data_IF_367845506068
#
_entry.id   IF_367845506068
#
_cell.length_a   1.000
_cell.length_b   1.000
_cell.length_c   1.000
_cell.angle_alpha   90.00
_cell.angle_beta   90.00
_cell.angle_gamma   90.00
#
_symmetry.space_group_name_H-M   'P 1'
#
loop_
_entity.id
_entity.type
_entity.pdbx_description
1 polymer ?
#
# COMPACT_ATOMS: atom_id res chain seq x y z
N UNK A 1 33.36 -10.72 -4.32
CA UNK A 1 32.11 -9.73 -5.60
C UNK A 1 31.17 -9.23 -5.20
N UNK A 2 30.36 -9.74 -4.22
CA UNK A 2 29.22 -8.96 -4.31
C UNK A 2 28.70 -7.82 -2.50
N UNK A 3 29.89 -7.87 -1.99
CA UNK A 3 30.28 -7.54 -0.60
C UNK A 3 30.81 -6.64 -1.03
N UNK A 4 31.75 -5.99 -2.12
CA UNK A 4 32.32 -5.19 -2.23
C UNK A 4 31.60 -4.07 -3.19
N UNK A 5 31.00 -4.76 -3.59
CA UNK A 5 30.12 -3.71 -4.29
C UNK A 5 29.25 -2.67 -3.72
N UNK A 6 29.27 -1.28 -3.54
CA UNK A 6 28.60 -0.36 -3.48
C UNK A 6 27.15 -0.65 -3.22
N UNK A 7 26.90 0.14 -2.50
CA UNK A 7 25.23 -0.38 -2.13
C UNK A 7 24.54 0.26 -3.02
N UNK A 8 24.65 1.36 -3.90
CA UNK A 8 23.64 2.03 -4.80
C UNK A 8 23.49 1.22 -6.11
N UNK A 9 24.94 0.74 -6.06
CA UNK A 9 24.82 -0.61 -7.28
C UNK A 9 24.25 -1.85 -6.92
N UNK A 10 24.18 -2.66 -6.00
CA UNK A 10 22.99 -3.35 -5.50
C UNK A 10 21.44 -3.33 -5.71
N UNK A 11 21.09 -1.97 -5.43
CA UNK A 11 20.24 -1.34 -5.04
C UNK A 11 19.35 -1.00 -7.06
N UNK A 12 20.75 -0.84 -7.88
CA UNK A 12 20.12 -0.54 -8.83
C UNK A 12 20.08 -1.92 -9.60
N UNK A 13 20.42 -2.64 -8.83
CA UNK A 13 20.63 -3.87 -9.77
C UNK A 13 18.94 -4.87 -9.44
N UNK A 14 18.94 -4.81 -7.67
CA UNK A 14 17.80 -4.89 -7.34
C UNK A 14 16.27 -4.81 -7.70
N UNK A 15 16.04 -3.24 -8.19
CA UNK A 15 15.17 -2.94 -8.72
C UNK A 15 14.49 -3.29 -9.99
N UNK A 16 15.60 -4.34 -10.83
CA UNK A 16 15.19 -4.87 -12.47
C UNK A 16 14.83 -6.46 -11.84
N UNK A 17 14.91 -6.67 -10.86
CA UNK A 17 14.66 -8.27 -10.22
C UNK A 17 12.98 -8.63 -10.26
N UNK A 18 12.65 -9.59 -10.85
CA UNK A 18 11.22 -9.60 -11.17
C UNK A 18 10.45 -9.89 -9.76
N UNK A 19 10.91 -10.89 -9.10
CA UNK A 19 10.89 -11.17 -8.08
C UNK A 19 11.80 -11.16 -6.77
N UNK A 20 12.08 -10.39 -5.65
CA UNK A 20 12.80 -9.32 -4.93
C UNK A 20 13.10 -10.84 -4.02
N UNK A 21 11.71 -11.27 -3.41
CA UNK A 21 11.95 -12.17 -2.41
C UNK A 21 13.01 -13.43 -2.72
N UNK A 22 12.96 -14.45 -3.88
CA UNK A 22 13.90 -15.10 -4.13
C UNK A 22 15.45 -14.79 -4.09
N UNK A 23 15.48 -13.34 -4.76
CA UNK A 23 16.75 -12.54 -4.54
C UNK A 23 17.68 -12.62 -2.80
N UNK A 24 16.23 -12.22 -2.04
CA UNK A 24 16.66 -11.95 -0.65
C UNK A 24 17.11 -13.08 -0.01
N UNK A 25 16.89 -14.62 -0.33
CA UNK A 25 16.76 -15.72 0.10
C UNK A 25 18.04 -16.62 -0.52
N UNK A 26 18.56 -15.85 -1.59
CA UNK A 26 19.98 -16.42 -1.89
C UNK A 26 21.27 -16.11 -1.41
N UNK A 27 21.45 -14.90 -0.73
CA UNK A 27 22.53 -14.65 0.38
C UNK A 27 21.97 -13.03 1.62
N UNK A 28 22.51 -12.84 2.40
CA UNK A 28 22.77 -12.09 3.22
C UNK A 28 22.91 -10.59 2.64
N UNK A 29 23.48 -10.15 1.96
CA UNK A 29 23.95 -9.15 0.88
C UNK A 29 22.49 -8.69 0.18
N UNK A 30 21.98 -9.53 -0.17
CA UNK A 30 20.47 -8.96 -0.51
C UNK A 30 19.25 -8.92 0.34
N UNK A 31 19.46 -10.07 1.55
CA UNK A 31 18.37 -9.89 2.55
C UNK A 31 18.61 -8.39 2.62
N UNK A 32 19.67 -7.78 3.26
CA UNK A 32 20.04 -6.39 3.27
C UNK A 32 19.23 -5.57 2.92
N UNK A 33 19.26 -5.50 1.44
CA UNK A 33 19.08 -4.56 0.73
C UNK A 33 17.54 -4.70 0.67
N UNK A 34 16.46 -6.04 0.26
CA UNK A 34 15.55 -5.95 0.58
C UNK A 34 15.52 -5.54 1.48
N UNK A 35 15.65 -4.96 2.89
CA UNK A 35 15.14 -4.77 4.13
C UNK A 35 15.04 -2.40 4.18
N UNK A 36 15.90 -2.34 3.07
CA UNK A 36 16.38 -1.03 2.81
C UNK A 36 14.77 -0.49 2.15
N UNK A 37 14.28 0.39 2.80
CA UNK A 37 13.12 1.07 2.67
C UNK A 37 13.39 1.77 0.94
N UNK A 38 14.29 2.56 0.58
CA UNK A 38 14.33 3.46 -0.40
C UNK A 38 14.69 2.15 -1.73
N UNK A 39 15.22 0.59 -1.48
CA UNK A 39 15.16 -0.57 -2.39
C UNK A 39 14.25 -0.88 -2.79
N UNK A 40 13.69 -0.65 -1.67
CA UNK A 40 11.43 -1.15 -1.96
C UNK A 40 11.08 -0.51 -2.55
N UNK A 41 11.23 1.00 -2.24
CA UNK A 41 10.45 2.47 -3.68
C UNK A 41 10.61 1.89 -4.32
N UNK A 42 12.11 2.34 -4.62
CA UNK A 42 12.55 1.95 -6.50
C UNK A 42 12.34 0.92 -6.86
N UNK A 43 12.36 -0.20 -6.69
CA UNK A 43 11.35 -1.68 -7.07
C UNK A 43 10.86 -1.59 -7.19
N UNK A 44 9.78 -0.68 -6.30
CA UNK A 44 7.89 -0.83 -6.78
C UNK A 44 7.75 0.15 -7.56
N UNK A 45 8.43 1.45 -7.99
CA UNK A 45 8.37 2.42 -8.55
C UNK A 45 8.64 1.93 -10.01
N UNK A 46 9.46 1.00 -10.17
CA UNK A 46 9.50 0.47 -11.77
C UNK A 46 9.32 -0.49 -12.10
N UNK A 47 8.83 -1.20 -11.07
CA UNK A 47 7.76 -2.04 -11.51
C UNK A 47 6.20 -1.69 -11.77
N UNK A 48 5.79 -0.71 -11.12
CA UNK A 48 4.15 -0.60 -11.24
C UNK A 48 4.25 0.73 -11.71
N UNK A 49 5.03 1.38 -11.95
CA UNK A 49 4.80 3.23 -11.91
C UNK A 49 4.48 4.08 -10.82
N UNK A 50 4.73 5.16 -11.19
CA UNK A 50 4.29 6.09 -9.96
C UNK A 50 2.64 6.06 -9.52
N UNK A 51 1.90 6.12 -9.99
CA UNK A 51 0.38 5.93 -9.94
C UNK A 51 -0.10 5.07 -9.42
N UNK A 52 0.53 4.01 -9.79
CA UNK A 52 0.00 2.44 -8.97
C UNK A 52 1.09 2.73 -8.00
N UNK A 53 1.87 2.72 -7.79
CA UNK A 53 3.31 2.26 -6.50
C UNK A 53 2.46 2.13 -5.01
N UNK A 54 1.77 3.31 -4.46
CA UNK A 54 0.66 2.95 -3.42
C UNK A 54 0.17 2.30 -3.21
N UNK A 55 -0.77 1.74 -4.58
CA UNK A 55 -1.87 0.84 -4.19
C UNK A 55 -1.33 -1.18 -4.12
N UNK A 56 -0.02 -1.03 -4.85
CA UNK A 56 0.74 -2.28 -5.32
C UNK A 56 1.16 -2.13 -3.82
N UNK A 57 1.36 -1.22 -2.90
CA UNK A 57 2.42 -1.42 -1.93
C UNK A 57 1.66 -2.01 -0.35
N UNK A 58 0.50 -1.34 -0.61
CA UNK A 58 -0.64 -2.00 0.29
C UNK A 58 -0.69 -3.36 -0.19
N UNK A 59 -0.94 -4.30 -1.46
CA UNK A 59 -1.46 -5.12 -1.91
C UNK A 59 -0.03 -6.41 -1.41
N UNK A 60 1.16 -6.16 -1.35
CA UNK A 60 2.15 -6.69 -1.22
C UNK A 60 2.16 -6.78 0.49
N UNK A 61 1.54 -6.58 1.27
CA UNK A 61 0.66 -6.77 2.65
C UNK A 61 2.46 -5.45 3.42
N UNK A 62 2.21 -6.28 5.11
CA UNK A 62 2.40 -5.37 6.09
C UNK A 62 4.21 -5.84 6.06
N UNK A 63 4.86 -6.88 5.97
CA UNK A 63 5.96 -7.32 5.68
C UNK A 63 6.61 -6.39 4.76
N UNK A 64 5.88 -5.84 3.33
CA UNK A 64 6.33 -5.60 2.55
C UNK A 64 6.50 -3.96 3.06
N UNK A 65 5.45 -3.15 2.80
CA UNK A 65 5.18 -1.60 2.92
C UNK A 65 5.18 -1.40 4.57
N UNK A 66 5.76 -0.35 4.77
CA UNK A 66 6.28 0.26 6.44
C UNK A 66 5.86 1.80 6.17
N UNK A 67 6.34 2.09 7.10
CA UNK A 67 6.11 4.19 7.13
C UNK A 67 7.49 4.29 6.72
N UNK A 68 8.32 3.99 6.28
CA UNK A 68 10.09 4.67 5.74
C UNK A 68 10.01 3.87 4.32
N UNK A 69 8.95 3.41 4.20
CA UNK A 69 9.53 2.89 2.19
C UNK A 69 8.10 3.91 1.67
N UNK A 70 7.08 3.98 2.95
CA UNK A 70 5.86 5.12 2.41
C UNK A 70 6.88 6.65 2.14
N UNK A 71 7.73 7.15 2.90
CA UNK A 71 8.06 8.23 3.06
C UNK A 71 9.08 7.88 1.92
N UNK A 72 9.88 6.94 1.83
CA UNK A 72 10.80 6.88 0.56
C UNK A 72 10.01 6.70 -0.60
N UNK A 73 8.90 6.76 -0.77
CA UNK A 73 8.16 6.61 -2.00
C UNK A 73 7.47 8.15 -2.13
N UNK A 74 7.19 9.05 -1.56
CA UNK A 74 6.93 10.20 -1.04
C UNK A 74 8.20 11.08 -1.69
N UNK A 75 9.33 10.91 -1.13
CA UNK A 75 11.05 10.96 -1.21
C UNK A 75 11.14 10.93 -3.03
N UNK A 76 10.48 10.00 -3.82
CA UNK A 76 10.61 9.29 -4.99
C UNK A 76 9.51 10.17 -6.33
N UNK A 77 8.47 11.20 -5.51
CA UNK A 77 7.43 11.76 -6.25
C UNK A 77 6.60 10.74 -6.26
N UNK A 78 5.89 9.78 -6.01
CA UNK A 78 4.78 8.78 -5.99
C UNK A 78 3.84 9.90 -6.30
N UNK A 79 2.75 9.31 -7.00
CA UNK A 79 1.60 9.85 -7.53
C UNK A 79 0.37 9.22 -6.10
N UNK A 80 -0.33 9.82 -5.20
CA UNK A 80 -1.89 9.94 -4.81
C UNK A 80 -2.68 9.74 -5.45
N UNK A 81 -2.80 8.94 -6.26
CA UNK A 81 -4.27 8.59 -7.44
C UNK A 81 -5.76 9.05 -6.50
N UNK A 82 -6.22 9.62 -7.62
CA UNK A 82 -7.80 9.92 -6.81
C UNK A 82 -8.63 8.70 -6.48
N UNK A 83 -7.96 7.68 -7.25
CA UNK A 83 -8.74 6.64 -7.03
C UNK A 83 -8.28 5.61 -5.37
N UNK A 84 -6.58 5.64 -5.63
CA UNK A 84 -6.56 5.15 -4.32
C UNK A 84 -7.24 6.17 -3.12
N UNK A 85 -6.40 7.42 -3.16
CA UNK A 85 -7.62 8.11 -2.03
C UNK A 85 -9.05 8.14 -1.75
N UNK A 86 -9.87 7.75 -2.77
CA UNK A 86 -11.13 7.05 -2.82
C UNK A 86 -11.42 5.54 -2.07
N UNK A 87 -10.57 5.11 -2.27
CA UNK A 87 -10.47 3.57 -1.80
C UNK A 87 -10.04 3.65 -0.40
N UNK A 88 -8.94 4.54 -0.05
CA UNK A 88 -8.09 4.34 1.67
C UNK A 88 -9.27 5.46 2.26
N UNK A 89 -10.61 6.74 1.74
CA UNK A 89 -11.76 7.16 2.48
C UNK A 89 -12.86 5.89 2.74
N UNK A 90 -13.08 5.23 1.75
CA UNK A 90 -13.74 4.07 1.86
C UNK A 90 -13.77 3.10 2.83
N UNK A 91 -12.49 3.27 2.97
CA UNK A 91 -11.83 1.95 4.65
C UNK A 91 -11.64 3.07 5.65
N UNK A 92 -11.66 4.45 5.51
CA UNK A 92 -11.34 4.98 6.62
C UNK A 92 -12.00 5.00 7.87
N UNK A 93 -11.99 5.05 9.04
CA UNK A 93 -13.08 5.22 9.99
C UNK A 93 -14.19 4.70 10.14
N UNK A 94 -14.79 5.17 10.90
CA UNK A 94 -16.42 4.61 11.34
C UNK A 94 -17.26 4.55 9.94
N UNK A 95 -18.29 4.14 9.40
CA UNK A 95 -19.59 4.27 8.77
C UNK A 95 -19.90 4.97 8.88
N UNK A 96 -20.51 6.44 8.43
CA UNK A 96 -21.69 7.05 8.63
C UNK A 96 -23.05 6.20 8.20
N UNK A 97 -23.27 5.77 9.16
CA UNK A 97 -24.79 4.86 8.75
C UNK A 97 -25.81 5.55 8.22
N UNK A 98 -25.86 6.85 8.78
CA UNK A 98 -27.07 8.08 8.54
C UNK A 98 -26.20 8.58 6.54
N UNK A 99 -25.12 8.39 6.63
CA UNK A 99 -25.07 9.12 5.25
C UNK A 99 -25.11 8.12 3.68
N UNK A 100 -24.70 6.41 4.58
CA UNK A 100 -24.69 5.83 3.86
C UNK A 100 -26.23 5.23 3.32
N UNK A 101 -27.69 5.68 4.54
CA UNK A 101 -28.88 5.54 4.08
C UNK A 101 -29.09 6.53 3.12
N UNK A 102 -28.80 8.17 3.60
CA UNK A 102 -29.23 9.06 2.42
C UNK A 102 -28.48 8.75 1.14
N UNK A 103 -27.50 8.40 0.61
CA UNK A 103 -27.14 7.78 -0.08
C UNK A 103 -28.01 6.56 -1.22
N UNK A 104 -28.45 5.98 -0.32
CA UNK A 104 -29.22 4.96 -0.71
C UNK A 104 -30.26 5.37 -1.05
N UNK A 105 -31.29 6.22 -0.97
CA UNK A 105 -32.27 6.75 -0.86
C UNK A 105 -32.64 7.72 -2.04
N UNK A 106 -31.28 8.71 -2.17
CA UNK A 106 -30.99 9.59 -3.60
C UNK A 106 -30.57 8.48 -4.77
N UNK A 107 -29.60 7.35 -4.56
CA UNK A 107 -29.28 6.51 -6.02
C UNK A 107 -30.12 5.59 -6.34
N UNK A 108 -31.19 5.20 -5.65
CA UNK A 108 -32.08 4.12 -6.10
C UNK A 108 -31.31 2.78 -5.84
N UNK A 109 -30.49 3.02 -5.06
CA UNK A 109 -29.33 1.28 -5.48
C UNK A 109 -29.47 0.73 -3.91
N UNK A 110 -30.55 -0.06 -3.95
CA UNK A 110 -30.13 -0.43 -2.25
C UNK A 110 -29.78 -1.69 -2.13
N UNK A 111 -28.82 -2.62 -3.98
CA UNK A 111 -27.51 -2.81 -3.51
C UNK A 111 -26.33 -2.91 -2.85
N UNK A 112 -26.00 -1.75 -3.05
CA UNK A 112 -24.64 -1.34 -2.78
C UNK A 112 -25.02 -1.06 -0.84
N UNK A 113 -26.58 -1.00 -0.19
CA UNK A 113 -25.99 -0.47 1.20
C UNK A 113 -26.51 -1.57 1.80
N UNK A 114 -26.84 -3.21 1.17
CA UNK A 114 -27.14 -4.36 1.67
C UNK A 114 -25.80 -4.81 1.64
N UNK A 115 -24.43 -4.64 1.08
CA UNK A 115 -22.86 -5.18 1.04
C UNK A 115 -22.45 -4.14 2.15
N UNK A 116 -22.94 -3.12 2.10
CA UNK A 116 -21.99 -1.94 3.40
C UNK A 116 -22.55 -2.64 4.61
N UNK A 117 -23.86 -3.09 4.84
CA UNK A 117 -24.61 -3.29 6.03
C UNK A 117 -24.11 -4.47 6.45
N UNK A 118 -23.85 -5.94 5.46
CA UNK A 118 -23.48 -6.83 5.42
C UNK A 118 -22.11 -6.68 6.05
N UNK A 119 -21.35 -6.02 5.26
CA UNK A 119 -19.39 -5.53 6.10
C UNK A 119 -19.88 -5.26 7.24
N UNK A 120 -20.49 -4.02 7.71
CA UNK A 120 -20.84 -3.64 9.06
C UNK A 120 -21.39 -4.82 10.01
N UNK A 121 -22.34 -5.34 9.90
CA UNK A 121 -22.70 -7.03 10.67
C UNK A 121 -21.94 -7.75 10.59
N UNK A 122 -20.97 -8.06 9.92
CA UNK A 122 -19.73 -8.98 9.83
C UNK A 122 -18.53 -8.21 11.33
N UNK A 123 -18.62 -7.63 11.94
CA UNK A 123 -17.75 -7.20 12.63
C UNK A 123 -16.34 -7.17 12.30
N UNK A 124 -16.42 -6.44 10.86
CA UNK A 124 -14.99 -5.59 10.28
C UNK A 124 -15.23 -4.51 10.45
N UNK A 125 -14.55 -3.80 11.57
CA UNK A 125 -14.48 -2.12 12.43
C UNK A 125 -13.46 -1.76 10.65
N UNK A 126 -13.83 -0.82 9.99
CA UNK A 126 -13.20 -0.26 9.16
C UNK A 126 -11.49 0.27 9.77
N UNK A 127 -10.36 0.06 8.85
CA UNK A 127 -9.74 0.47 8.89
C UNK A 127 -9.62 1.57 9.64
N UNK A 128 -8.98 1.83 10.98
CA UNK A 128 -8.71 3.29 11.76
C UNK A 128 -9.51 3.86 12.20
N UNK A 129 -11.26 3.02 12.67
CA UNK A 129 -11.64 3.29 13.64
C UNK A 129 -11.97 3.29 15.08
N UNK A 130 -10.86 2.92 15.56
CA UNK A 130 -10.28 3.07 16.55
C UNK A 130 -8.99 3.81 16.62
N UNK A 131 -8.17 4.90 15.71
CA UNK A 131 -7.41 5.78 15.53
C UNK A 131 -8.29 7.15 16.39
N UNK A 132 -7.48 7.86 17.50
CA UNK A 132 -7.51 9.13 18.01
C UNK A 132 -7.65 10.06 16.69
N UNK A 133 -9.10 10.91 16.68
CA UNK A 133 -9.09 12.16 15.91
C UNK A 133 -9.14 13.32 16.51
N UNK A 134 -8.02 13.68 16.64
CA UNK A 134 -7.50 14.95 17.47
C UNK A 134 -8.29 16.56 16.85
#
# INVERSE_FOLDING_TARGET
>A
MLKDLIVEVKINIFQYVPNILCLALTCKAWAEIMRDPHARARWILRKYGRSYALFHSIRLGPQFINVSVVQSLFANNVILSRYFIQRLVMHFGEYDSKLTELKAAQNGCAVETNKIRDLTKRNLHPWASNLPVD
#
